data_IF_770978590123
#
_entry.id   IF_770978590123
#
_cell.length_a   1.000
_cell.length_b   1.000
_cell.length_c   1.000
_cell.angle_alpha   90.00
_cell.angle_beta   90.00
_cell.angle_gamma   90.00
#
_symmetry.space_group_name_H-M   'P 1'
#
loop_
_entity.id
_entity.type
_entity.pdbx_description
1 polymer ?
#
# COMPACT_ATOMS: atom_id res chain seq x y z
N UNK A 1 -14.58 -7.63 13.72
CA UNK A 1 -14.75 -7.61 12.33
C UNK A 1 -13.84 -6.54 11.83
N UNK A 2 -13.05 -6.36 11.37
CA UNK A 2 -11.78 -5.33 10.98
C UNK A 2 -12.49 -4.24 10.63
N UNK A 3 -12.52 -3.22 10.62
CA UNK A 3 -13.13 -1.72 10.29
C UNK A 3 -12.23 -1.82 8.69
N UNK A 4 -12.45 -2.19 7.28
CA UNK A 4 -12.11 -2.04 6.15
C UNK A 4 -12.07 -0.59 5.76
N UNK A 5 -11.31 0.09 5.62
CA UNK A 5 -10.83 1.62 5.68
C UNK A 5 -11.08 1.43 3.72
N UNK A 6 -11.66 2.14 3.46
CA UNK A 6 -11.80 2.64 2.09
C UNK A 6 -11.35 4.10 1.65
N UNK A 7 -10.17 3.82 0.77
CA UNK A 7 -9.59 4.92 0.20
C UNK A 7 -9.86 5.64 -0.68
N UNK A 8 -10.56 5.39 -1.24
CA UNK A 8 -11.10 5.58 -3.00
C UNK A 8 -10.12 5.74 -3.78
N UNK A 9 -10.91 5.53 -5.53
CA UNK A 9 -10.40 5.22 -6.26
C UNK A 9 -9.00 5.28 -6.41
N UNK A 10 -8.93 7.25 -6.68
CA UNK A 10 -7.65 7.62 -6.74
C UNK A 10 -6.37 7.62 -5.93
N UNK A 11 -6.91 7.14 -4.50
CA UNK A 11 -5.87 7.10 -4.09
C UNK A 11 -5.07 5.36 -3.97
N UNK A 12 -6.06 4.39 -4.53
CA UNK A 12 -5.25 2.68 -4.78
C UNK A 12 -4.06 2.62 -5.24
N UNK A 13 -3.07 2.42 -4.80
CA UNK A 13 -2.19 1.85 -5.27
C UNK A 13 -1.59 1.30 -6.58
N UNK A 14 -1.52 1.52 -7.79
CA UNK A 14 -1.58 0.85 -8.85
C UNK A 14 -0.51 -0.25 -8.31
N UNK A 15 -1.41 -1.39 -9.24
CA UNK A 15 -0.82 -2.59 -8.82
C UNK A 15 -0.84 -3.03 -10.21
N UNK A 16 0.76 -3.31 -10.47
CA UNK A 16 1.01 -3.94 -11.83
C UNK A 16 1.60 -5.56 -11.67
N UNK A 17 1.08 -6.67 -12.91
CA UNK A 17 1.49 -7.68 -12.24
C UNK A 17 2.79 -7.78 -12.19
N UNK A 18 4.11 -7.09 -12.78
CA UNK A 18 5.26 -7.37 -12.24
C UNK A 18 5.21 -6.75 -10.43
N UNK A 19 4.99 -5.76 -10.38
CA UNK A 19 5.10 -5.46 -8.75
C UNK A 19 3.87 -6.05 -8.44
N UNK A 20 3.16 -7.18 -8.27
CA UNK A 20 2.54 -8.09 -7.88
C UNK A 20 3.43 -9.42 -7.78
N UNK A 21 3.95 -9.73 -8.50
CA UNK A 21 5.15 -10.88 -8.62
C UNK A 21 6.20 -10.26 -7.90
N UNK A 22 6.96 -9.38 -7.85
CA UNK A 22 7.84 -8.80 -6.89
C UNK A 22 7.59 -8.96 -5.05
N UNK A 23 6.39 -8.24 -4.93
CA UNK A 23 6.01 -8.44 -3.75
C UNK A 23 5.67 -9.75 -2.88
N UNK A 24 5.09 -10.99 -4.11
CA UNK A 24 4.59 -12.65 -3.60
C UNK A 24 6.39 -12.94 -3.28
N UNK A 25 7.04 -12.17 -4.08
CA UNK A 25 8.36 -13.00 -3.60
C UNK A 25 8.76 -12.31 -2.08
N UNK A 26 8.70 -11.05 -2.52
CA UNK A 26 9.38 -10.83 -1.29
C UNK A 26 8.92 -11.32 -0.13
N UNK A 27 7.54 -11.59 -0.11
CA UNK A 27 6.98 -12.26 0.71
C UNK A 27 7.33 -13.41 1.60
N UNK A 28 7.54 -14.26 -0.04
CA UNK A 28 8.21 -15.75 0.27
C UNK A 28 9.35 -15.68 1.08
N UNK A 29 10.61 -14.48 0.77
CA UNK A 29 11.73 -14.69 1.48
C UNK A 29 11.54 -14.22 2.86
N UNK A 30 10.54 -13.52 3.16
CA UNK A 30 9.90 -13.30 4.58
C UNK A 30 9.33 -15.00 5.43
N UNK A 31 9.32 -15.96 4.61
CA UNK A 31 8.48 -16.81 5.03
C UNK A 31 7.19 -16.83 5.49
N UNK A 32 6.51 -15.78 4.74
CA UNK A 32 5.05 -15.52 4.91
C UNK A 32 4.81 -14.29 5.76
N UNK A 33 5.71 -14.52 6.99
CA UNK A 33 5.35 -13.30 8.21
C UNK A 33 4.20 -11.73 7.42
N UNK A 34 4.15 -11.59 6.24
CA UNK A 34 3.58 -10.27 5.84
C UNK A 34 2.32 -11.13 4.80
N UNK A 35 1.25 -10.33 4.71
CA UNK A 35 0.14 -11.08 4.15
C UNK A 35 0.47 -9.94 2.94
N UNK A 36 0.33 -10.57 1.67
CA UNK A 36 0.35 -9.57 0.58
C UNK A 36 -1.07 -8.58 0.65
N UNK A 37 -2.03 -8.70 0.95
CA UNK A 37 -3.19 -7.62 1.28
C UNK A 37 -2.40 -6.69 2.79
N UNK A 38 -1.68 -7.01 3.86
CA UNK A 38 -0.85 -6.61 4.62
C UNK A 38 0.33 -5.11 3.69
N UNK A 39 0.75 -5.95 2.85
CA UNK A 39 2.07 -5.00 2.40
C UNK A 39 1.02 -4.19 1.31
N UNK A 40 0.49 -4.33 0.58
CA UNK A 40 -0.50 -3.42 -0.42
C UNK A 40 -1.08 -2.29 0.59
N UNK A 41 -1.61 -2.32 1.74
CA UNK A 41 -1.98 -1.57 2.37
C UNK A 41 -1.39 -0.89 2.99
N UNK A 42 -0.18 -1.39 3.42
CA UNK A 42 0.93 -0.07 3.34
C UNK A 42 1.06 0.70 2.59
N UNK A 43 1.51 0.21 1.61
CA UNK A 43 1.48 1.05 0.16
C UNK A 43 0.54 1.99 -0.01
N UNK A 44 -0.49 1.83 -0.35
CA UNK A 44 -2.13 2.26 -0.11
C UNK A 44 -2.00 3.81 0.77
N UNK A 45 -1.47 3.43 2.27
CA UNK A 45 -1.06 4.10 3.39
C UNK A 45 0.03 5.31 3.18
N UNK A 46 1.08 4.51 3.15
CA UNK A 46 2.21 5.50 2.81
C UNK A 46 1.82 6.54 1.73
N UNK A 47 1.53 6.34 0.07
CA UNK A 47 1.02 6.99 -0.49
C UNK A 47 -0.10 8.21 -0.28
N UNK A 48 -1.40 7.73 0.64
CA UNK A 48 -1.55 9.00 1.10
C UNK A 48 -1.25 10.21 2.29
N UNK A 49 -0.14 9.23 2.95
CA UNK A 49 0.77 9.77 3.78
C UNK A 49 1.29 10.93 2.83
N UNK A 50 1.64 10.74 1.93
CA UNK A 50 2.81 11.55 0.93
C UNK A 50 2.00 12.67 0.26
N UNK A 51 0.67 12.03 -0.50
CA UNK A 51 -0.21 13.26 -0.56
C UNK A 51 -1.10 14.03 0.24
N UNK A 52 -0.86 13.47 1.32
CA UNK A 52 -1.37 14.64 2.40
C UNK A 52 -0.33 15.38 2.47
N UNK A 53 0.90 15.12 2.82
CA UNK A 53 2.19 15.98 3.59
C UNK A 53 2.49 16.70 1.91
N UNK A 54 2.09 16.60 1.03
CA UNK A 54 2.65 16.71 -0.37
C UNK A 54 1.30 18.26 -0.17
N UNK A 55 0.17 18.33 0.12
CA UNK A 55 -1.06 19.53 0.39
C UNK A 55 -0.86 20.16 1.35
N UNK A 56 0.11 20.12 2.93
CA UNK A 56 0.92 21.21 3.74
C UNK A 56 1.20 22.08 2.61
N UNK A 57 0.69 23.32 2.68
CA UNK A 57 1.66 24.76 2.06
C UNK A 57 2.93 24.86 2.98
N UNK A 58 4.10 24.87 2.13
CA UNK A 58 4.65 25.23 3.31
C UNK A 58 4.72 26.59 3.42
N UNK A 59 4.91 27.07 4.41
CA UNK A 59 4.23 28.72 5.02
C UNK A 59 5.31 28.64 6.48
#
# INVERSE_FOLDING_TARGET
MGYVINLGKEKKFPITQELYERLESAIHDYDGEISLCEAIGTLELLKQSLIEGAKEPST
#
